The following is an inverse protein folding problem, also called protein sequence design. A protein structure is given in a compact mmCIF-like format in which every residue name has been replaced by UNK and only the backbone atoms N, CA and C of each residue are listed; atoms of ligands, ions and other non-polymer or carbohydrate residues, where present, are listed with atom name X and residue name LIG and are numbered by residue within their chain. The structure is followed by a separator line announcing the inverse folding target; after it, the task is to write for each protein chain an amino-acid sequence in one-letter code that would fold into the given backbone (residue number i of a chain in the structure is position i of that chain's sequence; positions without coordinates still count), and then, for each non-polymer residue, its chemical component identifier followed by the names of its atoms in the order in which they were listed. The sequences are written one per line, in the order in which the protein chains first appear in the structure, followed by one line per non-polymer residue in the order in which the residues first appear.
data_IF_471290204439
#
_entry.id   IF_471290204439
#
_cell.length_a   1.000
_cell.length_b   1.000
_cell.length_c   1.000
_cell.angle_alpha   90.00
_cell.angle_beta   90.00
_cell.angle_gamma   90.00
#
_symmetry.space_group_name_H-M   'P 1'
#
loop_
_entity.id
_entity.type
_entity.pdbx_description
1 polymer ?
#
# COMPACT_ATOMS: atom_id res chain seq x y z
N UNK A 1 10.67 14.49 -11.26
CA UNK A 1 9.71 13.91 -10.66
C UNK A 1 10.49 12.94 -9.62
N UNK A 2 11.18 11.85 -10.06
CA UNK A 2 12.34 11.60 -9.73
C UNK A 2 11.96 10.47 -8.46
N UNK A 3 10.86 9.67 -8.62
CA UNK A 3 10.17 8.95 -8.07
C UNK A 3 11.07 7.26 -8.63
N UNK A 4 11.03 6.57 -7.37
CA UNK A 4 11.86 5.25 -7.81
C UNK A 4 11.13 4.11 -7.27
N UNK A 5 10.87 3.19 -8.34
CA UNK A 5 10.05 1.86 -7.74
C UNK A 5 10.81 1.01 -7.98
N UNK A 6 11.61 0.12 -6.68
CA UNK A 6 12.24 -1.14 -6.78
C UNK A 6 11.49 -2.17 -6.11
N UNK A 7 11.68 -3.57 -7.26
CA UNK A 7 10.62 -4.70 -7.11
C UNK A 7 12.00 -5.85 -6.53
N UNK A 8 11.73 -6.68 -5.72
CA UNK A 8 12.37 -7.49 -5.34
C UNK A 8 11.46 -8.60 -5.71
N UNK A 9 11.56 -9.91 -6.33
CA UNK A 9 10.93 -11.39 -6.01
C UNK A 9 11.35 -12.39 -5.97
N UNK A 10 11.47 -12.57 -4.56
CA UNK A 10 12.15 -13.83 -4.40
C UNK A 10 11.81 -15.52 -3.29
N UNK A 11 11.75 -16.29 -3.86
CA UNK A 11 10.47 -16.94 -3.03
C UNK A 11 11.50 -18.35 -3.03
N UNK A 12 12.96 -18.83 -3.27
CA UNK A 12 13.67 -20.00 -2.73
C UNK A 12 14.99 -19.24 -2.04
N UNK A 13 15.43 -18.43 -1.77
CA UNK A 13 15.91 -18.07 -0.44
C UNK A 13 15.14 -17.86 0.89
N UNK A 14 16.28 -18.66 1.49
CA UNK A 14 16.04 -18.42 3.03
C UNK A 14 15.74 -17.06 3.63
N UNK A 15 14.76 -16.69 4.37
CA UNK A 15 15.05 -15.41 4.97
C UNK A 15 13.54 -15.05 5.18
N UNK A 16 13.53 -14.30 6.72
CA UNK A 16 12.15 -13.82 7.19
C UNK A 16 11.72 -13.45 6.20
N UNK A 17 10.13 -13.29 6.46
CA UNK A 17 9.40 -13.22 5.55
C UNK A 17 9.07 -11.39 5.39
N UNK A 18 9.65 -10.62 4.56
CA UNK A 18 9.10 -9.22 4.37
C UNK A 18 8.16 -8.79 2.64
N UNK A 19 7.80 -8.05 2.80
CA UNK A 19 6.73 -7.07 1.25
C UNK A 19 7.63 -5.96 1.17
N UNK A 20 8.68 -5.96 1.58
CA UNK A 20 9.92 -4.48 1.95
C UNK A 20 9.05 -3.21 1.87
N UNK A 21 7.66 -3.42 2.82
CA UNK A 21 7.03 -1.73 2.71
C UNK A 21 8.02 -0.74 3.26
N UNK A 22 8.89 -0.18 3.11
CA UNK A 22 9.55 1.15 2.92
C UNK A 22 9.44 2.18 2.53
N UNK A 23 8.64 3.12 3.56
CA UNK A 23 8.74 4.71 3.08
C UNK A 23 9.99 5.69 3.57
N UNK A 24 10.72 6.07 2.85
CA UNK A 24 11.39 6.95 3.40
C UNK A 24 11.17 8.80 2.51
N UNK A 25 11.36 9.26 3.63
CA UNK A 25 11.26 11.09 3.30
C UNK A 25 11.87 11.83 4.16
N UNK A 26 11.90 13.31 3.89
CA UNK A 26 12.41 14.35 4.37
C UNK A 26 12.64 14.50 5.90
N UNK A 27 11.49 14.41 6.42
CA UNK A 27 10.95 14.30 7.86
C UNK A 27 10.78 12.71 8.42
N UNK A 28 11.14 11.92 7.84
CA UNK A 28 10.69 10.48 8.57
C UNK A 28 11.06 9.13 7.98
N UNK A 29 10.81 8.17 8.92
CA UNK A 29 11.04 6.56 8.11
C UNK A 29 9.96 6.18 8.30
N UNK A 30 9.75 5.01 7.69
CA UNK A 30 8.53 3.70 8.18
C UNK A 30 9.57 2.74 8.02
N UNK A 31 9.45 1.70 7.98
CA UNK A 31 9.43 -0.02 7.59
C UNK A 31 8.40 -0.78 8.31
N UNK A 32 7.95 -1.83 7.93
CA UNK A 32 7.23 -2.48 8.38
C UNK A 32 7.61 -3.87 8.46
N UNK A 33 8.89 -4.09 7.84
CA UNK A 33 9.62 -5.64 7.56
C UNK A 33 10.94 -5.41 7.77
N UNK A 34 11.72 -6.53 8.78
CA UNK A 34 11.36 -7.45 9.73
C UNK A 34 10.48 -7.37 10.41
N UNK A 35 10.97 -5.77 11.28
CA UNK A 35 10.55 -5.24 12.50
C UNK A 35 10.31 -4.04 12.07
N UNK A 36 8.55 -3.94 12.68
CA UNK A 36 8.21 -2.40 12.47
C UNK A 36 8.67 -1.41 12.98
N UNK A 37 8.83 -0.07 12.04
CA UNK A 37 9.48 0.97 12.77
C UNK A 37 8.98 2.00 12.33
N UNK A 38 9.18 3.46 13.08
CA UNK A 38 8.96 5.14 12.69
C UNK A 38 9.50 5.36 13.32
N UNK A 39 10.36 6.71 12.36
CA UNK A 39 11.02 7.67 12.60
C UNK A 39 10.10 8.89 12.48
N UNK A 40 10.28 9.77 13.23
CA UNK A 40 9.99 11.04 13.19
C UNK A 40 11.15 12.06 13.33
N UNK A 41 11.89 12.80 12.28
CA UNK A 41 13.43 13.29 12.41
C UNK A 41 14.08 11.96 12.51
N UNK A 42 14.78 12.54 13.84
CA UNK A 42 16.17 11.94 14.35
C UNK A 42 15.65 11.30 15.36
N UNK A 43 14.17 10.61 15.74
CA UNK A 43 13.57 10.02 16.93
C UNK A 43 12.88 8.60 16.47
N UNK A 44 13.31 7.71 17.13
CA UNK A 44 12.20 6.81 17.07
C UNK A 44 10.97 6.87 17.70
N UNK A 45 9.89 6.34 17.21
CA UNK A 45 8.44 6.65 17.51
C UNK A 45 8.08 5.57 18.48
N UNK A 46 7.84 5.29 19.76
CA UNK A 46 7.35 3.79 20.39
C UNK A 46 6.22 3.18 19.76
N UNK A 47 5.88 2.26 20.14
CA UNK A 47 4.54 1.06 19.40
C UNK A 47 3.38 1.81 19.57
N UNK A 48 3.32 2.09 21.28
CA UNK A 48 2.27 2.75 21.61
C UNK A 48 1.42 4.19 20.77
N UNK A 49 3.36 4.94 21.02
CA UNK A 49 2.67 6.09 20.10
C UNK A 49 2.20 5.44 18.34
N UNK A 50 3.05 4.72 17.99
CA UNK A 50 2.61 4.57 16.17
C UNK A 50 1.15 4.25 16.61
N UNK A 51 0.95 3.25 17.00
CA UNK A 51 -1.10 3.28 17.19
C UNK A 51 -1.91 4.14 17.42
N UNK A 52 -1.55 5.15 18.29
CA UNK A 52 -2.29 6.28 18.59
C UNK A 52 -1.99 7.59 17.73
N UNK A 53 -0.57 7.35 16.61
CA UNK A 53 -0.80 8.04 15.60
C UNK A 53 -1.68 7.63 14.09
N UNK A 54 -1.88 6.49 14.27
CA UNK A 54 -2.70 5.54 13.08
C UNK A 54 -3.81 5.92 13.80
N UNK A 55 -4.57 6.16 14.71
CA UNK A 55 -6.00 6.36 15.12
C UNK A 55 -6.03 7.28 14.76
N UNK A 56 -5.65 8.53 15.43
CA UNK A 56 -5.85 10.21 14.65
C UNK A 56 -5.81 10.22 13.48
N UNK A 57 -5.65 9.66 12.84
CA UNK A 57 -5.08 9.50 11.31
C UNK A 57 -6.39 8.86 10.28
N UNK A 58 -6.79 8.40 10.92
CA UNK A 58 -7.99 7.60 10.31
C UNK A 58 -9.33 8.19 10.08
N UNK A 59 -9.49 8.67 9.03
CA UNK A 59 -10.86 9.14 8.86
C UNK A 59 -12.41 8.31 9.11
N UNK A 60 -13.17 9.14 9.56
CA UNK A 60 -14.26 9.26 10.68
C UNK A 60 -14.65 8.00 10.28
N UNK A 61 -15.16 7.70 9.00
CA UNK A 61 -15.67 6.91 8.55
C UNK A 61 -15.26 5.46 8.08
N UNK A 62 -13.84 5.35 8.44
CA UNK A 62 -12.94 3.80 8.56
C UNK A 62 -13.00 3.90 10.16
N UNK A 63 -13.02 4.96 10.83
CA UNK A 63 -12.90 4.32 12.56
C UNK A 63 -13.86 3.69 13.07
N UNK A 64 -14.73 4.27 12.62
CA UNK A 64 -15.71 4.00 13.23
C UNK A 64 -16.35 2.23 12.50
N UNK A 65 -15.93 2.59 11.27
CA UNK A 65 -16.43 0.86 10.86
C UNK A 65 -15.18 -0.24 11.65
N UNK A 66 -14.36 0.08 11.39
CA UNK A 66 -13.18 -0.74 12.32
C UNK A 66 -13.61 -1.82 13.09
N UNK A 67 -13.68 -1.16 14.17
CA UNK A 67 -14.40 -2.35 14.88
C UNK A 67 -15.24 -4.04 14.63
N UNK A 68 -16.09 -3.00 14.05
CA UNK A 68 -16.88 -4.07 12.62
C UNK A 68 -16.01 -4.84 12.11
N UNK A 69 -15.51 -4.49 11.33
CA UNK A 69 -14.80 -5.13 10.45
C UNK A 69 -13.81 -5.87 10.77
N UNK A 70 -13.18 -5.55 11.86
CA UNK A 70 -12.35 -6.69 12.67
C UNK A 70 -13.05 -7.69 13.34
N UNK A 71 -14.48 -7.66 13.50
CA UNK A 71 -14.92 -9.06 13.60
C UNK A 71 -15.35 -10.17 12.68
N UNK A 72 -15.19 -9.59 10.94
CA UNK A 72 -15.24 -10.31 9.82
C UNK A 72 -14.65 -10.75 8.99
N UNK A 73 -13.26 -10.19 9.67
CA UNK A 73 -12.20 -10.27 8.81
C UNK A 73 -11.04 -10.40 9.83
N UNK A 74 -10.42 -11.45 9.65
CA UNK A 74 -9.48 -11.61 10.50
C UNK A 74 -8.13 -11.11 10.20
N UNK A 75 -7.84 -10.60 9.12
CA UNK A 75 -6.77 -9.48 8.58
C UNK A 75 -6.79 -8.09 9.16
N UNK A 76 -7.46 -8.30 10.26
CA UNK A 76 -7.44 -6.54 10.69
C UNK A 76 -8.70 -5.44 10.07
N UNK A 77 -9.79 -6.51 9.35
CA UNK A 77 -10.80 -5.82 9.10
C UNK A 77 -11.18 -5.76 7.54
N UNK A 78 -9.57 -5.09 6.72
CA UNK A 78 -9.12 -4.65 5.28
C UNK A 78 -10.49 -5.30 4.41
N UNK A 79 -10.40 -6.37 4.48
CA UNK A 79 -11.59 -6.87 3.28
C UNK A 79 -12.73 -6.33 3.51
N UNK A 80 -13.24 -6.63 4.54
CA UNK A 80 -14.80 -5.86 4.99
C UNK A 80 -14.73 -4.42 4.66
N UNK A 81 -13.40 -3.31 5.05
CA UNK A 81 -13.72 -2.26 4.45
C UNK A 81 -13.65 -2.02 3.19
N UNK A 82 -12.94 -2.49 2.43
CA UNK A 82 -12.70 -2.22 1.17
C UNK A 82 -13.75 -2.68 0.56
N UNK A 83 -14.85 -3.72 0.92
CA UNK A 83 -15.83 -4.12 0.29
C UNK A 83 -17.14 -2.61 0.63
N UNK A 84 -16.84 -2.71 1.81
CA UNK A 84 -18.03 -1.52 2.05
C UNK A 84 -18.14 -0.33 1.56
N UNK A 85 -16.75 0.12 1.15
CA UNK A 85 -16.71 1.64 0.64
C UNK A 85 -16.96 1.81 -0.48
N UNK A 86 -16.50 0.07 -1.45
CA UNK A 86 -17.31 -0.02 -2.91
C UNK A 86 -18.81 -0.04 -2.72
N UNK A 87 -19.20 -0.36 -2.30
CA UNK A 87 -21.21 -0.61 -2.16
C UNK A 87 -21.32 0.67 -1.69
N UNK A 88 -20.72 1.52 -0.72
CA UNK A 88 -21.10 2.57 -0.29
C UNK A 88 -20.96 3.83 -1.20
N UNK A 89 -19.56 3.76 -1.90
CA UNK A 89 -19.73 4.75 -3.01
C UNK A 89 -20.66 4.44 -4.15
N UNK A 90 -21.06 3.40 -4.62
CA UNK A 90 -22.63 2.72 -5.99
C UNK A 90 -23.69 3.17 -5.45
N UNK A 91 -23.68 2.91 -4.15
CA UNK A 91 -25.22 3.30 -3.53
C UNK A 91 -25.27 4.59 -3.78
N UNK A 92 -24.35 5.56 -2.74
CA UNK A 92 -24.19 6.88 -3.11
C UNK A 92 -24.17 7.91 -4.30
N UNK A 93 -23.83 7.12 -5.15
CA UNK A 93 -22.93 7.66 -6.67
C UNK A 93 -21.92 8.58 -6.74
N UNK A 94 -21.00 8.31 -5.42
CA UNK A 94 -19.75 8.82 -5.47
C UNK A 94 -18.44 8.25 -6.06
N UNK A 95 -17.77 8.40 -6.86
CA UNK A 95 -16.56 8.43 -7.27
C UNK A 95 -15.82 7.07 -6.20
N UNK A 96 -15.63 5.81 -6.87
CA UNK A 96 -14.90 5.16 -6.63
C UNK A 96 -13.27 5.16 -5.94
N UNK A 97 -12.86 4.22 -4.74
CA UNK A 97 -11.56 4.72 -4.31
C UNK A 97 -10.41 4.25 -5.55
N UNK A 98 -10.96 3.58 -6.12
CA UNK A 98 -9.98 3.03 -7.13
C UNK A 98 -10.90 2.88 -8.49
N UNK A 99 -10.41 2.94 -9.57
CA UNK A 99 -10.84 2.42 -10.86
C UNK A 99 -10.20 1.22 -11.75
N UNK A 100 -10.95 1.34 -12.94
CA UNK A 100 -10.30 0.49 -14.36
C UNK A 100 -8.65 1.02 -14.31
N UNK A 101 -8.35 2.48 -14.37
CA UNK A 101 -7.44 2.88 -14.82
C UNK A 101 -6.14 2.59 -13.66
N UNK A 102 -6.59 2.92 -12.34
CA UNK A 102 -5.57 2.51 -10.95
C UNK A 102 -5.16 0.77 -11.52
N UNK A 103 -6.50 0.16 -11.69
CA UNK A 103 -6.04 -1.66 -11.65
C UNK A 103 -5.13 -2.13 -12.87
N UNK A 104 -5.14 -0.77 -14.28
CA UNK A 104 -4.63 -1.26 -15.41
C UNK A 104 -2.91 -0.78 -15.05
N UNK A 105 -2.57 0.62 -14.48
CA UNK A 105 -1.41 0.61 -13.93
C UNK A 105 -0.35 -0.53 -12.92
N UNK A 106 -1.84 -0.82 -12.49
CA UNK A 106 -1.07 -1.85 -10.87
C UNK A 106 -0.69 -2.83 -11.66
N UNK A 107 -1.39 -3.42 -12.68
CA UNK A 107 -1.19 -4.52 -13.28
C UNK A 107 -0.08 -4.57 -14.24
N UNK A 108 0.05 -3.64 -15.11
CA UNK A 108 1.28 -3.35 -16.20
C UNK A 108 2.77 -3.59 -15.33
N UNK A 109 2.50 -3.72 -14.08
CA UNK A 109 3.80 -3.49 -13.43
C UNK A 109 4.67 -5.32 -13.59
N UNK A 110 3.67 -5.80 -13.56
CA UNK A 110 3.99 -7.23 -13.45
C UNK A 110 4.10 -7.98 -14.92
N UNK A 111 3.95 -7.21 -15.97
CA UNK A 111 4.17 -7.51 -17.41
C UNK A 111 5.32 -6.89 -17.91
N UNK A 112 5.93 -5.69 -17.77
CA UNK A 112 6.69 -4.64 -18.16
C UNK A 112 7.68 -5.43 -17.06
N UNK A 113 7.68 -5.47 -15.61
CA UNK A 113 8.88 -6.59 -15.27
C UNK A 113 9.04 -7.40 -15.55
N UNK A 114 8.50 -8.58 -16.24
CA UNK A 114 9.16 -9.22 -17.19
C UNK A 114 9.52 -8.87 -18.57
N UNK A 115 8.72 -7.66 -19.11
CA UNK A 115 9.81 -7.48 -20.26
C UNK A 115 11.04 -6.74 -20.12
N UNK A 116 11.20 -6.42 -19.03
CA UNK A 116 12.47 -5.77 -18.71
C UNK A 116 13.64 -6.76 -18.00
N UNK A 117 13.43 -7.80 -17.64
CA UNK A 117 13.82 -9.25 -17.27
C UNK A 117 14.48 -10.15 -18.76
N UNK A 118 13.45 -10.10 -19.58
CA UNK A 118 13.63 -10.69 -20.83
C UNK A 118 14.69 -9.82 -21.69
N UNK A 119 14.93 -8.62 -21.31
CA UNK A 119 15.74 -7.58 -22.32
C UNK A 119 17.11 -7.87 -21.28
N UNK A 120 17.45 -7.89 -20.42
CA UNK A 120 18.46 -7.86 -19.68
C UNK A 120 18.48 -6.82 -18.73
N UNK A 121 17.33 -6.56 -17.84
CA UNK A 121 16.65 -5.56 -17.24
C UNK A 121 17.30 -4.28 -17.73
N UNK A 122 16.73 -3.78 -19.04
CA UNK A 122 16.78 -2.32 -18.85
C UNK A 122 15.55 -1.88 -18.73
N UNK A 123 15.63 -0.95 -18.35
CA UNK A 123 14.61 0.20 -18.28
C UNK A 123 13.30 0.02 -19.42
N UNK A 124 12.14 0.02 -19.11
CA UNK A 124 11.00 0.32 -19.68
C UNK A 124 10.05 1.41 -19.80
N UNK A 125 9.28 1.66 -20.53
CA UNK A 125 8.16 2.60 -20.57
C UNK A 125 6.93 2.35 -19.92
N UNK A 126 6.55 2.71 -18.89
CA UNK A 126 5.11 2.14 -18.40
C UNK A 126 3.86 3.25 -19.12
N UNK A 127 3.46 2.21 -19.84
CA UNK A 127 2.18 3.26 -20.88
C UNK A 127 1.48 4.25 -20.16
N UNK A 128 0.79 5.55 -20.44
CA UNK A 128 0.04 6.10 -19.53
C UNK A 128 -1.39 5.92 -19.61
N UNK A 129 -2.09 5.53 -18.20
CA UNK A 129 -3.44 5.10 -18.53
C UNK A 129 -4.07 5.94 -18.58
N UNK A 130 -4.22 7.00 -18.15
CA UNK A 130 -4.75 8.40 -17.37
C UNK A 130 -5.58 8.78 -18.69
N UNK A 131 -7.17 8.91 -18.13
CA UNK A 131 -8.07 9.52 -18.88
C UNK A 131 -7.95 10.53 -19.46
N UNK A 132 -7.86 10.81 -21.27
CA UNK A 132 -7.90 11.87 -21.52
C UNK A 132 -9.06 12.43 -21.91
#
# INVERSE_FOLDING_TARGET
LGRTIQLSHDVQTPRPYSRGYRLVGTKGYADKYPVEQLWVGEKEVRRDEVEAMIERSLPDDIRSLRHTAEQYDNRGGISYIMDYRLVDCLVKGRPLDMDVYDLAEWCAVVELSELSISQGSVPVAVPDFCRK
#
